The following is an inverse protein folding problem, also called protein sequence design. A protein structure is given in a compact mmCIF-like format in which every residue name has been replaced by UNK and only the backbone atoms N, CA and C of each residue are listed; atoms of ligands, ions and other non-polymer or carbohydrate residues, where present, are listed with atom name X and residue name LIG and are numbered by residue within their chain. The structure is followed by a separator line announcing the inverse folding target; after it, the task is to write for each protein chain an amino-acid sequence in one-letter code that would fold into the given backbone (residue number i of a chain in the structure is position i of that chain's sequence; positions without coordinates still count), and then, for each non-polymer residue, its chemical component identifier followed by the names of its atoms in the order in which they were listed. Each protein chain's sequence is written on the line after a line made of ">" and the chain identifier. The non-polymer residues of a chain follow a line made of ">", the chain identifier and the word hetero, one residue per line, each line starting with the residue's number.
data_IF_512536612595
#
_entry.id   IF_512536612595
#
_cell.length_a   1.000
_cell.length_b   1.000
_cell.length_c   1.000
_cell.angle_alpha   90.00
_cell.angle_beta   90.00
_cell.angle_gamma   90.00
#
_symmetry.space_group_name_H-M   'P 1'
#
loop_
_entity.id
_entity.type
_entity.pdbx_description
1 polymer ?
#
# COMPACT_ATOMS: atom_id res chain seq x y z
N UNK A 1 19.59 2.48 23.55
CA UNK A 1 18.75 1.75 24.66
C UNK A 1 18.05 0.50 23.14
N UNK A 2 18.18 -0.51 24.01
CA UNK A 2 17.64 -1.78 23.33
C UNK A 2 15.83 -1.84 23.47
N UNK A 3 15.39 -1.94 22.13
CA UNK A 3 14.12 -2.04 22.10
C UNK A 3 12.99 -3.47 23.71
N UNK A 4 12.27 -3.01 23.99
CA UNK A 4 11.29 -3.58 25.01
C UNK A 4 11.05 -5.09 24.12
N UNK A 5 10.92 -6.02 24.98
CA UNK A 5 10.68 -7.48 24.30
C UNK A 5 9.55 -7.36 24.15
N UNK A 6 8.25 -6.37 24.88
CA UNK A 6 7.09 -6.30 23.98
C UNK A 6 7.10 -5.77 22.82
N UNK A 7 8.15 -4.61 22.53
CA UNK A 7 8.27 -4.12 21.17
C UNK A 7 8.62 -4.81 20.03
N UNK A 8 9.74 -5.56 20.92
CA UNK A 8 9.86 -6.72 19.29
C UNK A 8 8.71 -7.58 19.44
N UNK A 9 7.93 -8.09 19.92
CA UNK A 9 6.78 -9.27 19.75
C UNK A 9 5.99 -8.42 19.03
N UNK A 10 5.66 -7.00 19.34
CA UNK A 10 4.41 -6.60 18.20
C UNK A 10 5.22 -5.99 16.64
N UNK A 11 6.44 -5.87 16.55
CA UNK A 11 6.91 -5.72 15.62
C UNK A 11 7.08 -7.25 14.49
N UNK A 12 7.15 -7.93 15.25
CA UNK A 12 7.45 -9.63 14.71
C UNK A 12 5.55 -10.10 14.23
N UNK A 13 4.66 -9.77 15.25
CA UNK A 13 3.38 -9.69 14.97
C UNK A 13 3.22 -9.43 13.80
N UNK A 14 3.28 -7.74 13.76
CA UNK A 14 2.73 -7.00 12.88
C UNK A 14 3.27 -7.47 11.13
N UNK A 15 4.40 -7.63 11.00
CA UNK A 15 4.82 -8.21 9.77
C UNK A 15 4.44 -9.74 9.47
N UNK A 16 4.28 -10.41 10.52
CA UNK A 16 3.38 -11.92 10.49
C UNK A 16 1.76 -11.06 9.73
N UNK A 17 1.22 -10.69 10.45
CA UNK A 17 0.08 -10.34 9.74
C UNK A 17 -0.39 -9.26 8.82
N UNK A 18 0.91 -8.46 8.39
CA UNK A 18 1.33 -7.87 7.01
C UNK A 18 1.12 -9.25 5.61
N UNK A 19 2.15 -9.84 5.73
CA UNK A 19 2.17 -11.11 5.22
C UNK A 19 1.18 -12.14 4.72
N UNK A 20 0.49 -12.79 6.05
CA UNK A 20 -1.08 -12.63 5.96
C UNK A 20 -1.79 -12.28 4.96
N UNK A 21 -2.08 -11.23 5.25
CA UNK A 21 -3.06 -10.13 4.85
C UNK A 21 -3.09 -10.18 3.07
N UNK A 22 -1.17 -10.05 3.25
CA UNK A 22 -0.90 -9.91 1.40
C UNK A 22 -1.31 -11.41 0.31
N UNK A 23 -0.86 -12.65 1.29
CA UNK A 23 -2.04 -13.75 0.93
C UNK A 23 -3.18 -13.81 0.60
N UNK A 24 -3.74 -12.64 1.13
CA UNK A 24 -5.42 -13.06 0.89
C UNK A 24 -6.11 -14.04 1.26
N UNK A 25 -5.46 -14.99 2.41
CA UNK A 25 -5.54 -16.20 3.09
C UNK A 25 -6.59 -15.76 4.26
N UNK A 26 -7.72 -16.11 3.80
CA UNK A 26 -9.03 -15.95 4.77
C UNK A 26 -8.99 -16.71 5.90
N UNK A 27 -7.94 -16.25 6.32
CA UNK A 27 -7.63 -17.42 7.79
C UNK A 27 -8.55 -16.12 9.00
N UNK A 28 -9.07 -17.59 9.31
CA UNK A 28 -9.58 -16.97 11.29
C UNK A 28 -8.49 -16.49 11.86
N UNK A 29 -7.32 -16.87 11.74
CA UNK A 29 -5.82 -17.16 12.68
C UNK A 29 -6.09 -15.47 12.41
N UNK A 30 -6.26 -15.08 10.96
CA UNK A 30 -5.45 -13.29 11.24
C UNK A 30 -5.94 -12.45 12.29
N UNK A 31 -7.75 -12.82 12.21
CA UNK A 31 -8.40 -11.94 12.93
C UNK A 31 -8.14 -11.78 14.31
N UNK A 32 -7.27 -13.34 14.79
CA UNK A 32 -7.46 -13.94 16.28
C UNK A 32 -5.97 -12.50 16.11
N UNK A 33 -4.86 -12.78 15.41
CA UNK A 33 -3.59 -12.22 15.50
C UNK A 33 -3.67 -10.59 15.48
N UNK A 34 -5.13 -10.37 15.11
CA UNK A 34 -4.91 -8.82 15.21
C UNK A 34 -5.52 -8.07 16.37
N UNK A 35 -6.41 -9.05 16.92
CA UNK A 35 -6.85 -8.65 18.63
C UNK A 35 -5.61 -8.80 18.85
N UNK A 36 -5.00 -9.84 19.78
CA UNK A 36 -3.54 -10.04 19.98
C UNK A 36 -3.02 -8.93 20.22
N UNK A 37 -2.51 -8.34 18.68
CA UNK A 37 -1.70 -7.21 17.89
C UNK A 37 -2.12 -6.06 18.80
N UNK A 38 -3.92 -5.80 18.92
CA UNK A 38 -3.92 -4.54 19.83
C UNK A 38 -3.84 -4.64 21.20
N UNK A 39 -3.98 -5.87 21.53
CA UNK A 39 -3.92 -6.17 22.76
C UNK A 39 -2.48 -5.43 23.55
N UNK A 40 -1.57 -5.94 22.88
CA UNK A 40 -0.45 -5.86 22.72
C UNK A 40 0.59 -4.41 22.68
N UNK A 41 -0.92 -3.64 20.98
CA UNK A 41 -0.27 -2.22 21.78
C UNK A 41 -0.68 -1.72 22.63
N UNK A 42 -1.60 -1.58 22.99
CA UNK A 42 -2.50 -1.57 24.60
C UNK A 42 -1.17 -0.97 25.55
N UNK A 43 -0.75 -2.61 25.87
CA UNK A 43 -0.34 -2.95 26.65
C UNK A 43 1.01 -2.09 26.62
N UNK A 44 1.29 -2.04 25.41
CA UNK A 44 2.95 -0.87 25.35
C UNK A 44 2.35 0.23 25.71
N UNK A 45 1.71 1.09 25.27
CA UNK A 45 1.28 2.45 25.95
C UNK A 45 0.78 2.59 27.34
N UNK A 46 0.63 1.35 27.79
CA UNK A 46 0.77 1.68 29.48
C UNK A 46 2.06 1.42 30.12
N UNK A 47 2.70 0.95 29.30
CA UNK A 47 4.18 1.27 29.72
C UNK A 47 4.77 2.39 30.09
N UNK A 48 5.72 2.61 31.35
CA UNK A 48 6.74 3.56 31.46
C UNK A 48 7.84 3.72 30.27
N UNK A 49 8.35 2.91 29.60
CA UNK A 49 9.39 3.00 28.46
C UNK A 49 8.35 3.06 27.57
N UNK A 50 7.67 3.96 27.16
CA UNK A 50 7.35 4.69 25.67
C UNK A 50 8.28 4.44 24.40
N UNK A 51 7.79 3.85 23.25
CA UNK A 51 8.91 4.13 22.36
C UNK A 51 8.34 5.58 21.82
N UNK A 52 9.30 6.13 21.09
CA UNK A 52 8.84 7.03 20.57
C UNK A 52 7.37 7.53 19.66
N UNK A 53 6.88 8.90 20.10
CA UNK A 53 5.25 9.24 20.37
C UNK A 53 5.18 8.85 18.45
N UNK A 54 5.95 8.98 17.72
CA UNK A 54 5.94 8.75 16.09
C UNK A 54 5.79 7.23 15.76
N UNK A 55 6.34 6.29 16.69
CA UNK A 55 6.52 5.30 16.15
C UNK A 55 5.45 4.32 17.12
N UNK A 56 4.81 4.66 18.34
CA UNK A 56 3.63 4.80 18.56
C UNK A 56 2.51 4.58 17.56
N UNK A 57 2.14 5.95 17.13
CA UNK A 57 1.54 6.18 16.16
C UNK A 57 1.21 5.37 14.69
N UNK A 58 2.64 4.84 14.60
CA UNK A 58 2.75 4.63 13.42
C UNK A 58 2.17 2.47 13.66
N UNK A 59 2.26 1.93 14.53
CA UNK A 59 1.56 0.68 15.18
C UNK A 59 0.46 0.70 15.35
N UNK A 60 -0.37 1.68 15.74
CA UNK A 60 -2.19 1.99 15.73
C UNK A 60 -2.26 1.70 14.59
N UNK A 61 -1.93 2.97 13.53
CA UNK A 61 -2.28 3.02 12.32
C UNK A 61 -2.40 1.79 11.47
N UNK A 62 -0.86 1.05 11.59
CA UNK A 62 -1.19 0.11 10.97
C UNK A 62 -2.29 -1.44 11.91
N UNK A 63 -2.57 -1.81 12.75
CA UNK A 63 -3.14 -2.13 13.17
C UNK A 63 -4.38 -1.80 12.84
N UNK A 64 -4.63 -0.55 12.89
CA UNK A 64 -6.18 0.38 12.57
C UNK A 64 -6.29 -0.22 10.93
N UNK A 65 -5.15 -0.19 10.11
CA UNK A 65 -5.46 -0.73 8.45
C UNK A 65 -6.01 -2.46 8.56
N UNK A 66 -4.80 -3.18 9.15
CA UNK A 66 -5.40 -4.82 9.26
C UNK A 66 -6.95 -4.82 9.50
N UNK A 67 -7.23 -4.35 10.87
CA UNK A 67 -8.70 -4.38 11.32
C UNK A 67 -9.39 -4.09 10.25
N UNK A 68 -9.71 -2.71 9.57
CA UNK A 68 -10.06 -2.24 8.61
C UNK A 68 -10.27 -3.37 7.01
N UNK A 69 -8.55 -4.04 6.99
CA UNK A 69 -9.45 -4.80 5.99
C UNK A 69 -9.34 -6.62 6.16
N UNK A 70 -9.37 -6.31 7.06
CA UNK A 70 -10.60 -7.94 7.87
C UNK A 70 -11.76 -7.40 7.58
N UNK A 71 -12.15 -6.16 7.95
CA UNK A 71 -13.75 -6.38 8.29
C UNK A 71 -14.25 -6.10 6.60
N UNK A 72 -13.53 -5.52 6.06
CA UNK A 72 -13.98 -4.90 4.29
C UNK A 72 -14.13 -6.59 3.62
N UNK A 73 -13.41 -7.48 4.30
CA UNK A 73 -13.55 -9.09 3.30
C UNK A 73 -14.57 -9.62 4.38
N UNK A 74 -15.60 -9.19 5.41
CA UNK A 74 -16.45 -9.48 5.63
C UNK A 74 -17.70 -9.15 5.52
N UNK A 75 -17.67 -8.00 4.00
CA UNK A 75 -18.56 -7.38 3.37
C UNK A 75 -18.62 -8.46 2.24
N UNK A 76 -19.93 -8.82 2.31
CA UNK A 76 -20.67 -9.64 1.37
C UNK A 76 -20.80 -9.00 -0.32
N UNK A 77 -20.88 -7.50 0.17
CA UNK A 77 -21.90 -6.89 -1.10
C UNK A 77 -20.94 -6.03 -1.80
N UNK A 78 -19.94 -6.57 -3.00
CA UNK A 78 -19.16 -6.04 -4.30
C UNK A 78 -18.75 -4.42 -4.04
N UNK A 79 -19.86 -3.76 -3.79
CA UNK A 79 -20.30 -2.09 -3.80
C UNK A 79 -19.56 -1.98 -2.85
N UNK A 80 -20.09 -1.87 -1.57
CA UNK A 80 -19.44 -1.94 -0.24
C UNK A 80 -18.21 -2.57 -0.11
N UNK A 81 -17.56 -3.80 -0.58
CA UNK A 81 -16.10 -3.59 -0.56
C UNK A 81 -15.36 -2.85 -1.26
N UNK A 82 -15.37 -2.52 -2.03
CA UNK A 82 -15.21 -1.51 -2.92
C UNK A 82 -15.05 0.14 -1.96
N UNK A 83 -16.00 0.68 -1.31
CA UNK A 83 -15.98 1.88 -0.52
C UNK A 83 -15.54 1.53 0.54
N UNK A 84 -15.15 0.71 1.23
CA UNK A 84 -14.76 0.42 2.53
C UNK A 84 -13.42 0.52 1.97
N UNK A 85 -12.94 -0.21 1.45
CA UNK A 85 -11.22 -0.49 0.77
C UNK A 85 -11.30 1.21 0.29
N UNK A 86 -11.93 1.76 -0.15
CA UNK A 86 -11.61 3.04 -1.01
C UNK A 86 -11.35 4.48 0.55
N UNK A 87 -12.14 3.74 1.81
CA UNK A 87 -12.12 4.32 2.79
C UNK A 87 -11.25 4.10 4.07
N UNK A 88 -10.68 2.69 3.74
CA UNK A 88 -9.13 2.76 4.47
C UNK A 88 -8.11 3.43 3.69
N UNK A 89 -8.11 4.32 4.78
CA UNK A 89 -6.59 5.53 5.12
C UNK A 89 -5.46 5.26 4.27
N UNK A 90 -5.25 6.23 3.05
CA UNK A 90 -4.91 5.22 2.14
C UNK A 90 -2.92 4.82 2.14
N UNK A 91 -2.59 4.36 1.43
CA UNK A 91 -1.00 4.00 1.31
C UNK A 91 0.08 5.46 0.67
N UNK A 92 -0.77 6.77 0.42
CA UNK A 92 -0.13 7.73 -0.23
C UNK A 92 0.64 8.64 0.38
N UNK A 93 0.30 8.73 1.96
CA UNK A 93 0.59 9.92 2.77
C UNK A 93 1.07 9.32 4.22
N UNK A 94 1.09 8.59 4.73
CA UNK A 94 0.52 7.81 6.01
C UNK A 94 2.08 6.76 6.43
N UNK A 95 2.13 6.24 5.32
CA UNK A 95 3.33 4.89 5.71
C UNK A 95 4.24 4.73 4.72
N UNK A 96 5.38 4.70 4.98
CA UNK A 96 6.66 4.66 4.60
C UNK A 96 6.95 3.47 4.41
N UNK A 97 6.17 2.20 4.37
CA UNK A 97 6.25 0.85 4.37
C UNK A 97 5.51 0.72 2.80
N UNK A 98 6.53 -0.34 2.08
CA UNK A 98 5.96 -0.55 0.93
C UNK A 98 4.52 -1.73 0.98
N UNK A 99 4.71 -2.25 2.20
CA UNK A 99 4.10 -4.05 2.52
C UNK A 99 2.46 -2.94 2.44
N UNK A 100 1.90 -2.12 2.82
CA UNK A 100 1.12 -1.39 3.29
C UNK A 100 0.00 -1.59 1.94
N UNK A 101 0.85 -0.32 1.37
CA UNK A 101 0.47 0.15 0.00
C UNK A 101 0.69 -1.26 -1.12
N UNK A 102 1.53 -1.82 -1.34
CA UNK A 102 0.77 -3.02 -2.34
C UNK A 102 -0.42 -3.71 -1.98
N UNK A 103 -0.66 -4.44 -0.82
CA UNK A 103 -1.61 -5.17 0.11
C UNK A 103 -3.17 -4.06 -0.54
N UNK A 104 -3.32 -3.03 -0.40
CA UNK A 104 -4.48 -1.40 -0.50
C UNK A 104 -4.47 -1.74 -2.29
N UNK A 105 -3.36 -1.77 -2.85
CA UNK A 105 -3.42 -1.64 -3.93
C UNK A 105 -3.98 -3.14 -4.90
N UNK A 106 -3.76 -4.17 -4.49
CA UNK A 106 -3.89 -5.32 -4.76
C UNK A 106 -5.73 -5.76 -4.49
N UNK A 107 -5.68 -5.32 -2.72
CA UNK A 107 -7.27 -5.60 -2.61
C UNK A 107 -8.19 -4.06 -3.55
N UNK A 108 -8.07 -3.46 -3.64
CA UNK A 108 -8.50 -2.23 -4.37
C UNK A 108 -8.59 -2.88 -5.98
N UNK A 109 -7.72 -3.09 -6.92
CA UNK A 109 -7.60 -4.06 -7.65
C UNK A 109 -8.76 -4.62 -7.90
N UNK A 110 -8.64 -5.90 -7.09
CA UNK A 110 -9.12 -6.97 -7.02
C UNK A 110 -11.43 -6.79 -6.89
N UNK A 111 -11.31 -6.02 -6.28
CA UNK A 111 -13.05 -5.29 -5.55
C UNK A 111 -13.33 -4.47 -6.86
N UNK A 112 -12.44 -3.74 -7.60
CA UNK A 112 -13.01 -3.17 -8.33
C UNK A 112 -13.17 -3.75 -9.37
N UNK A 113 -12.22 -5.08 -9.56
CA UNK A 113 -12.69 -5.86 -10.70
C UNK A 113 -13.97 -6.49 -10.53
N UNK A 114 -13.96 -7.54 -9.32
CA UNK A 114 -15.26 -7.85 -9.16
C UNK A 114 -16.46 -7.27 -9.73
N UNK A 115 -16.13 -5.74 -8.85
CA UNK A 115 -17.54 -5.03 -9.27
C UNK A 115 -17.80 -4.68 -10.76
N UNK A 116 -16.37 -4.30 -11.85
CA UNK A 116 -16.50 -4.14 -12.80
C UNK A 116 -17.29 -5.49 -13.87
N UNK A 117 -17.08 -6.75 -13.16
CA UNK A 117 -17.69 -8.08 -13.78
C UNK A 117 -18.91 -8.12 -13.38
N UNK A 118 -19.35 -8.11 -11.94
CA UNK A 118 -21.13 -7.77 -12.12
C UNK A 118 -21.67 -7.02 -12.61
N UNK A 119 -21.18 -5.67 -13.05
CA UNK A 119 -22.05 -4.88 -13.89
C UNK A 119 -22.02 -4.87 -15.64
N UNK A 120 -20.98 -5.79 -15.23
CA UNK A 120 -20.44 -6.08 -17.01
C UNK A 120 -21.28 -7.12 -17.52
N UNK A 121 -21.11 -8.59 -16.34
CA UNK A 121 -21.56 -10.14 -17.00
C UNK A 121 -22.89 -10.18 -17.38
N UNK A 122 -23.79 -9.09 -17.26
CA UNK A 122 -25.37 -9.52 -17.36
C UNK A 122 -25.97 -10.39 -18.96
N UNK A 123 -25.22 -10.51 -19.41
CA UNK A 123 -25.40 -11.25 -20.69
C UNK A 123 -24.47 -12.41 -20.99
N UNK A 124 -24.51 -13.37 -19.96
CA UNK A 124 -23.62 -14.73 -20.80
C UNK A 124 -24.93 -15.52 -21.69
N UNK A 125 -25.51 -14.79 -22.50
CA UNK A 125 -26.19 -15.23 -23.64
C UNK A 125 -25.19 -14.72 -24.81
N UNK A 126 -25.01 -15.51 -25.67
CA UNK A 126 -23.78 -15.06 -27.08
C UNK A 126 -23.18 -14.23 -26.43
N UNK A 127 -21.96 -14.72 -26.07
CA UNK A 127 -20.62 -15.34 -27.10
C UNK A 127 -18.98 -15.43 -26.22
N UNK A 128 -19.23 -16.67 -26.77
CA UNK A 128 -17.75 -16.93 -26.34
C UNK A 128 -16.48 -16.29 -27.19
N UNK A 129 -16.44 -14.98 -26.80
CA UNK A 129 -15.41 -14.10 -26.80
C UNK A 129 -14.44 -15.05 -26.23
N UNK A 130 -13.67 -15.60 -26.73
CA UNK A 130 -12.32 -16.18 -26.29
C UNK A 130 -11.39 -15.24 -25.43
N UNK A 131 -11.29 -15.29 -24.67
CA UNK A 131 -10.50 -14.59 -23.51
C UNK A 131 -8.96 -15.21 -23.31
N UNK A 132 -8.55 -15.25 -24.47
CA UNK A 132 -7.20 -15.71 -24.43
C UNK A 132 -7.09 -14.76 -23.05
N UNK A 133 -6.41 -15.45 -22.37
CA UNK A 133 -5.43 -15.35 -21.15
C UNK A 133 -4.10 -14.36 -21.76
N UNK A 134 -4.70 -13.41 -22.17
CA UNK A 134 -3.38 -12.19 -22.13
C UNK A 134 -2.84 -12.18 -21.00
N UNK A 135 -1.69 -13.16 -20.95
CA UNK A 135 -0.34 -13.20 -19.78
C UNK A 135 0.29 -11.57 -20.42
N UNK A 136 0.12 -10.66 -19.36
CA UNK A 136 0.75 -9.49 -19.54
C UNK A 136 2.01 -9.44 -19.49
N UNK A 137 2.17 -9.43 -20.91
CA UNK A 137 3.35 -9.96 -21.77
C UNK A 137 4.41 -8.95 -20.95
N UNK A 138 5.64 -9.37 -21.00
CA UNK A 138 7.01 -8.80 -19.86
C UNK A 138 6.96 -7.16 -21.08
N UNK A 139 6.37 -6.99 -22.25
CA UNK A 139 6.88 -6.05 -23.07
C UNK A 139 5.68 -4.61 -22.21
N UNK A 140 4.42 -5.08 -22.07
CA UNK A 140 4.10 -4.10 -21.46
C UNK A 140 4.51 -3.42 -20.28
N UNK A 141 4.68 -4.13 -19.53
CA UNK A 141 5.86 -3.46 -18.28
C UNK A 141 7.01 -3.02 -18.74
N UNK A 142 7.76 -3.62 -19.89
CA UNK A 142 8.69 -2.95 -19.89
C UNK A 142 8.58 -1.88 -21.39
N UNK A 143 7.82 -1.18 -21.64
CA UNK A 143 7.14 -0.47 -22.51
C UNK A 143 7.08 0.33 -21.32
N UNK A 144 6.31 0.39 -19.88
CA UNK A 144 5.76 1.17 -19.16
C UNK A 144 7.30 1.30 -17.98
N UNK A 145 8.30 0.80 -17.85
CA UNK A 145 9.56 0.67 -17.18
C UNK A 145 10.18 1.80 -18.37
N UNK A 146 10.71 1.81 -19.80
CA UNK A 146 11.20 2.74 -20.70
C UNK A 146 10.19 3.96 -20.93
N UNK A 147 9.16 4.15 -20.45
CA UNK A 147 8.03 5.59 -20.62
C UNK A 147 8.66 6.13 -19.19
N UNK A 148 8.52 5.41 -18.49
CA UNK A 148 9.62 6.13 -17.17
C UNK A 148 10.37 6.29 -16.97
N UNK A 149 11.67 5.77 -17.47
CA UNK A 149 12.82 6.06 -17.74
C UNK A 149 13.47 7.46 -18.74
N UNK A 150 12.58 6.89 -19.64
CA UNK A 150 12.70 8.37 -20.58
C UNK A 150 12.02 9.73 -19.94
N UNK A 151 10.76 9.67 -19.37
CA UNK A 151 10.20 10.79 -18.57
C UNK A 151 11.50 11.20 -17.14
N UNK A 152 12.12 10.60 -16.48
CA UNK A 152 13.04 10.78 -15.62
C UNK A 152 14.22 11.06 -16.27
N UNK A 153 15.14 10.81 -17.43
CA UNK A 153 15.73 11.47 -18.23
C UNK A 153 15.56 12.73 -18.62
N UNK A 154 14.48 12.91 -18.97
CA UNK A 154 13.75 14.44 -19.51
C UNK A 154 14.33 15.44 -18.46
N UNK A 155 13.51 14.55 -17.03
CA UNK A 155 13.32 15.57 -16.01
C UNK A 155 14.94 16.25 -14.99
N UNK A 156 15.82 14.66 -15.85
CA UNK A 156 17.57 14.95 -15.05
C UNK A 156 17.96 16.31 -15.79
N UNK A 157 17.42 16.09 -17.31
CA UNK A 157 17.98 16.91 -18.50
C UNK A 157 17.44 18.46 -18.04
N UNK A 158 16.29 18.62 -17.86
CA UNK A 158 15.80 20.14 -17.53
C UNK A 158 16.50 20.22 -15.98
N UNK A 159 16.79 19.67 -15.14
CA UNK A 159 17.05 20.18 -13.69
C UNK A 159 18.92 20.54 -13.88
N UNK A 160 19.79 19.58 -15.03
CA UNK A 160 21.05 19.93 -15.15
C UNK A 160 21.14 21.30 -16.18
N UNK A 161 19.91 21.60 -16.87
CA UNK A 161 19.86 22.70 -17.91
C UNK A 161 19.63 24.03 -16.73
N UNK A 162 18.94 23.76 -15.87
CA UNK A 162 18.81 24.68 -14.76
C UNK A 162 19.83 25.02 -14.08
N UNK A 163 20.46 23.93 -13.61
CA UNK A 163 21.64 24.40 -12.66
C UNK A 163 22.69 25.01 -13.49
N UNK A 164 23.07 24.54 -14.76
CA UNK A 164 23.86 25.26 -15.71
C UNK A 164 23.38 26.84 -15.78
N UNK A 165 21.81 27.07 -15.94
CA UNK A 165 21.72 28.31 -16.03
C UNK A 165 21.81 29.03 -14.50
N UNK A 166 21.53 28.31 -13.84
CA UNK A 166 21.86 29.01 -12.30
C UNK A 166 23.39 29.65 -12.49
N UNK A 167 24.19 28.77 -12.47
CA UNK A 167 25.55 29.02 -12.22
C UNK A 167 25.80 30.01 -13.94
N UNK A 168 25.86 30.04 -14.34
CA UNK A 168 25.62 31.21 -15.41
C UNK A 168 25.52 32.61 -14.97
N UNK A 169 24.05 32.51 -14.95
CA UNK A 169 23.46 33.90 -13.96
C UNK A 169 24.67 34.25 -12.53
N UNK A 170 24.83 32.95 -11.70
CA UNK A 170 25.48 33.49 -10.59
C UNK A 170 27.16 33.46 -10.93
N UNK A 171 27.65 33.25 -11.50
CA UNK A 171 29.09 33.33 -12.66
C UNK A 171 28.88 35.23 -13.32
N UNK A 172 27.38 35.58 -13.86
CA UNK A 172 27.27 36.84 -14.49
C UNK A 172 27.09 37.74 -13.22
N UNK A 173 26.90 37.43 -12.41
CA UNK A 173 26.62 38.25 -10.63
C UNK A 173 27.90 38.74 -10.03
N UNK A 174 28.59 37.59 -10.16
CA UNK A 174 29.86 37.96 -9.28
C UNK A 174 30.83 38.88 -9.74
N UNK A 175 30.73 39.15 -11.31
CA UNK A 175 31.72 39.71 -12.31
C UNK A 175 31.36 41.17 -12.19
N UNK A 176 30.23 41.58 -11.28
CA UNK A 176 29.96 43.06 -10.80
C UNK A 176 30.52 43.42 -9.67
#
# INVERSE_FOLDING_TARGET
>A
MGMSRLEVNVRRLLSQCENMAKEDSQDWRLHKYISALDEMVSSLQSQPVKPNKETMSEYVRRVDFLKGLSETHKLSNPVEKVVATQLLSHGAVASTETVTKEIHQKTTSKYTKELRDQLFQSDKSSDEIRQRKQKTTGEDLDALLKFHHSMQEKIAEDMLSLARNLKEQSQLADCK
#
